data_IF_079589525391
#
_entry.id   IF_079589525391
#
_cell.length_a   1.000
_cell.length_b   1.000
_cell.length_c   1.000
_cell.angle_alpha   90.00
_cell.angle_beta   90.00
_cell.angle_gamma   90.00
#
_symmetry.space_group_name_H-M   'P 1'
#
loop_
_entity.id
_entity.type
_entity.pdbx_description
1 polymer ?
#
# COMPACT_ATOMS: atom_id res chain seq x y z
N UNK A 1 19.89 2.77 7.39
CA UNK A 1 19.38 2.84 5.77
C UNK A 1 18.61 3.71 5.45
N UNK A 2 19.03 4.74 4.16
CA UNK A 2 17.81 5.60 3.83
C UNK A 2 16.26 5.21 3.65
N UNK A 3 15.26 5.97 4.25
CA UNK A 3 13.64 5.01 4.29
C UNK A 3 13.75 6.11 2.77
N UNK A 4 12.83 5.29 1.89
CA UNK A 4 12.35 5.92 1.04
C UNK A 4 11.08 6.93 1.06
N UNK A 5 11.29 8.11 -0.36
CA UNK A 5 10.26 9.14 0.06
C UNK A 5 8.89 8.55 0.02
N UNK A 6 8.68 7.90 -0.29
CA UNK A 6 6.82 7.10 -0.60
C UNK A 6 6.85 6.84 1.24
N UNK A 7 7.49 5.92 2.09
CA UNK A 7 7.68 5.85 3.23
C UNK A 7 7.70 7.16 4.22
N UNK A 8 8.26 7.93 3.85
CA UNK A 8 8.43 9.25 4.76
C UNK A 8 7.33 9.98 4.31
N UNK A 9 6.98 10.63 3.30
CA UNK A 9 5.52 11.01 2.71
C UNK A 9 4.31 10.34 3.59
N UNK A 10 4.25 8.88 3.46
CA UNK A 10 3.25 8.24 4.59
C UNK A 10 3.64 8.65 5.69
N UNK A 11 4.54 8.92 6.37
CA UNK A 11 4.64 9.25 7.84
C UNK A 11 3.95 10.35 8.38
N UNK A 12 4.67 11.56 7.14
CA UNK A 12 4.00 12.83 7.01
C UNK A 12 2.81 12.95 7.44
N UNK A 13 1.58 11.83 6.51
CA UNK A 13 0.44 11.76 6.10
C UNK A 13 -0.06 10.84 7.43
N UNK A 14 0.34 10.39 7.73
CA UNK A 14 -0.21 9.81 9.51
C UNK A 14 0.01 10.36 10.59
N UNK A 15 1.06 11.19 10.48
CA UNK A 15 0.90 12.29 11.59
C UNK A 15 -0.68 13.31 11.39
N UNK A 16 -0.97 13.78 10.46
CA UNK A 16 -2.09 14.91 9.96
C UNK A 16 -3.75 13.62 10.59
N UNK A 17 -3.24 12.35 10.70
CA UNK A 17 -4.62 11.40 11.34
C UNK A 17 -3.96 11.25 12.71
N UNK A 18 -2.94 11.50 13.28
CA UNK A 18 -2.40 11.80 14.78
C UNK A 18 -3.32 13.05 15.34
N UNK A 19 -2.93 13.97 14.69
CA UNK A 19 -3.67 15.18 14.81
C UNK A 19 -5.10 15.48 15.21
N UNK A 20 -5.65 14.54 14.40
CA UNK A 20 -6.94 14.10 14.75
C UNK A 20 -7.80 13.62 15.91
N UNK A 21 -6.53 12.63 16.19
CA UNK A 21 -6.69 11.60 17.38
C UNK A 21 -6.51 12.85 18.49
N UNK A 22 -5.64 13.95 18.36
CA UNK A 22 -4.90 14.76 19.91
C UNK A 22 -6.43 15.85 20.03
N UNK A 23 -6.79 16.38 18.69
CA UNK A 23 -7.86 17.02 18.67
C UNK A 23 -8.69 16.49 19.39
N UNK A 24 -9.44 15.49 18.98
CA UNK A 24 -10.73 14.66 19.53
C UNK A 24 -10.44 14.51 21.13
N UNK A 25 -9.03 13.97 21.95
CA UNK A 25 -8.87 14.13 23.47
C UNK A 25 -9.38 14.65 24.65
N UNK A 26 -9.83 16.01 24.31
CA UNK A 26 -10.75 16.94 25.54
C UNK A 26 -12.13 16.66 25.21
N UNK A 27 -12.22 15.98 24.23
CA UNK A 27 -13.59 15.67 24.27
C UNK A 27 -13.98 14.20 24.98
N UNK A 28 -15.57 14.06 25.83
CA UNK A 28 -15.58 12.45 25.98
C UNK A 28 -15.42 12.22 25.36
N UNK A 29 -15.12 10.34 26.20
CA UNK A 29 -15.50 9.12 25.18
C UNK A 29 -15.74 8.04 26.29
N UNK A 30 -17.08 7.67 25.81
CA UNK A 30 -17.57 8.08 24.32
C UNK A 30 -18.09 9.37 23.77
N UNK A 31 -17.91 10.27 22.88
CA UNK A 31 -18.17 11.32 22.28
C UNK A 31 -19.96 11.55 22.88
N UNK A 32 -20.46 12.25 23.23
CA UNK A 32 -21.58 12.54 24.16
C UNK A 32 -22.47 13.98 24.33
N UNK A 33 -23.87 14.22 23.57
CA UNK A 33 -24.27 15.56 23.90
C UNK A 33 -24.10 16.26 22.79
N UNK A 34 -23.66 17.44 23.27
CA UNK A 34 -22.99 18.59 21.94
C UNK A 34 -22.11 18.40 21.15
N UNK A 35 -21.21 17.38 21.64
CA UNK A 35 -19.94 17.08 21.42
C UNK A 35 -19.20 15.87 20.54
N UNK A 36 -20.97 14.95 20.58
CA UNK A 36 -20.97 13.93 19.57
C UNK A 36 -20.66 13.77 18.04
N UNK A 37 -21.06 14.96 17.38
CA UNK A 37 -20.76 15.12 16.12
C UNK A 37 -19.60 15.35 15.64
N UNK A 38 -18.94 15.95 16.89
CA UNK A 38 -17.37 16.78 16.67
C UNK A 38 -16.48 15.60 16.63
N UNK A 39 -16.98 14.71 17.58
CA UNK A 39 -15.90 13.26 18.10
C UNK A 39 -16.06 11.99 16.94
N UNK A 40 -17.36 12.05 16.52
CA UNK A 40 -17.35 10.68 15.47
C UNK A 40 -16.67 11.47 13.92
N UNK A 41 -16.64 12.79 13.87
CA UNK A 41 -16.18 13.49 12.49
C UNK A 41 -14.47 13.12 12.77
N UNK A 42 -14.44 13.29 14.22
CA UNK A 42 -12.63 13.29 14.39
C UNK A 42 -11.97 11.68 13.49
N UNK A 43 -13.12 10.89 14.47
CA UNK A 43 -12.75 9.44 14.67
C UNK A 43 -12.73 8.53 12.96
N UNK A 44 -13.65 8.75 12.53
CA UNK A 44 -14.10 8.95 11.38
C UNK A 44 -12.91 9.33 10.30
N UNK A 45 -13.02 10.17 10.19
CA UNK A 45 -11.44 11.17 9.53
C UNK A 45 -10.36 10.49 9.87
N UNK A 46 -10.14 10.65 10.95
CA UNK A 46 -8.72 9.55 11.45
C UNK A 46 -8.20 8.17 10.52
N UNK A 47 -9.79 7.52 11.08
CA UNK A 47 -9.41 6.20 10.48
C UNK A 47 -9.95 6.43 8.68
N UNK A 48 -10.40 7.26 8.04
CA UNK A 48 -10.12 7.12 6.30
C UNK A 48 -8.59 7.99 6.40
N UNK A 49 -7.70 9.05 6.90
CA UNK A 49 -6.86 9.50 6.48
C UNK A 49 -6.02 8.22 6.63
N UNK A 50 -6.18 7.74 7.87
CA UNK A 50 -5.33 6.63 8.12
C UNK A 50 -5.15 4.94 6.89
N UNK A 51 -5.91 4.73 6.66
CA UNK A 51 -5.80 3.68 5.20
C UNK A 51 -6.09 4.38 4.07
N UNK A 52 -6.09 5.54 3.71
CA UNK A 52 -6.27 6.08 2.36
C UNK A 52 -4.68 6.48 2.41
N UNK A 53 -4.23 7.09 3.21
CA UNK A 53 -2.65 7.31 3.28
C UNK A 53 -1.77 6.03 3.21
N UNK A 54 -2.36 4.81 3.84
CA UNK A 54 -1.32 3.65 3.68
C UNK A 54 -1.59 3.30 1.87
N UNK A 55 -2.80 3.04 1.63
CA UNK A 55 -3.11 2.86 -0.02
C UNK A 55 -1.95 3.51 -0.47
N UNK A 56 -2.37 4.68 -0.43
CA UNK A 56 -1.19 5.74 -1.64
C UNK A 56 0.32 5.57 -1.10
N UNK A 57 0.81 5.02 0.26
CA UNK A 57 2.05 4.40 0.27
C UNK A 57 2.16 3.25 -0.52
N UNK A 58 1.41 2.21 -0.75
CA UNK A 58 1.77 0.91 -0.90
C UNK A 58 1.77 0.96 -2.56
N UNK A 59 1.08 1.61 -3.51
CA UNK A 59 1.28 2.28 -4.13
C UNK A 59 2.62 3.33 -5.08
N UNK A 60 2.95 4.44 -4.04
CA UNK A 60 3.92 4.56 -4.31
C UNK A 60 5.65 4.26 -4.07
N UNK A 61 5.35 3.64 -3.42
CA UNK A 61 6.23 2.46 -2.91
C UNK A 61 6.74 1.77 -3.96
N UNK A 62 5.89 0.77 -4.59
CA UNK A 62 5.69 0.04 -5.59
C UNK A 62 6.59 0.64 -6.92
N UNK A 63 5.55 2.13 -7.43
CA UNK A 63 6.31 2.72 -8.30
C UNK A 63 7.98 3.24 -8.61
N UNK A 64 8.46 3.34 -6.99
CA UNK A 64 9.09 4.37 -6.65
C UNK A 64 10.43 2.92 -6.94
N UNK A 65 10.28 1.92 -5.73
CA UNK A 65 11.16 0.99 -6.06
C UNK A 65 11.16 -0.02 -7.22
N UNK A 66 9.71 -0.19 -8.09
CA UNK A 66 10.62 -0.87 -8.92
C UNK A 66 10.75 -0.14 -10.41
N UNK A 67 11.19 1.34 -10.27
CA UNK A 67 11.32 2.32 -10.55
C UNK A 67 12.72 2.23 -11.44
N UNK A 68 13.63 1.62 -10.50
CA UNK A 68 15.03 1.30 -10.70
C UNK A 68 15.04 0.25 -11.42
N UNK A 69 14.31 -1.27 -11.64
CA UNK A 69 14.40 -1.71 -12.93
C UNK A 69 14.07 -1.90 -14.37
N UNK A 70 13.53 -0.25 -14.52
CA UNK A 70 12.87 0.47 -15.89
C UNK A 70 14.07 1.35 -16.36
N UNK A 71 15.42 1.29 -16.09
CA UNK A 71 16.38 1.85 -16.65
C UNK A 71 16.62 1.37 -18.45
N UNK A 72 17.15 2.34 -19.19
CA UNK A 72 17.22 2.11 -20.28
C UNK A 72 19.04 2.12 -20.05
N UNK A 73 19.92 1.69 -21.00
CA UNK A 73 19.60 -0.06 -21.46
C UNK A 73 18.92 -1.22 -20.88
N UNK A 74 18.15 -2.22 -20.18
CA UNK A 74 17.55 -3.12 -19.51
C UNK A 74 18.69 -3.08 -17.94
N UNK A 75 18.89 -2.88 -17.12
CA UNK A 75 19.76 -3.26 -16.09
C UNK A 75 19.56 -4.79 -15.38
N UNK A 76 18.61 -5.89 -15.86
CA UNK A 76 18.06 -7.06 -15.82
C UNK A 76 17.81 -7.78 -16.89
N UNK A 77 17.99 -8.97 -17.01
CA UNK A 77 17.49 -10.12 -18.33
C UNK A 77 16.12 -10.08 -17.42
N UNK A 78 15.08 -9.67 -18.33
CA UNK A 78 13.57 -10.72 -18.23
C UNK A 78 13.48 -11.45 -18.55
N UNK A 79 13.48 -12.46 -18.98
CA UNK A 79 14.20 -13.92 -18.62
C UNK A 79 14.51 -14.44 -17.14
N UNK A 80 15.19 -13.68 -16.55
CA UNK A 80 15.73 -14.35 -15.59
C UNK A 80 14.52 -13.73 -14.04
N UNK A 81 13.74 -12.61 -14.26
CA UNK A 81 12.74 -12.13 -13.29
C UNK A 81 12.17 -13.71 -12.98
N UNK A 82 11.30 -13.69 -11.87
CA UNK A 82 9.93 -14.50 -11.03
C UNK A 82 9.25 -14.64 -12.25
N UNK A 83 8.33 -15.95 -12.54
CA UNK A 83 7.29 -16.01 -13.80
C UNK A 83 6.48 -15.03 -13.38
N UNK A 84 6.07 -15.08 -12.07
CA UNK A 84 4.81 -14.03 -11.68
C UNK A 84 5.05 -12.93 -12.07
N UNK A 85 6.11 -12.09 -12.09
CA UNK A 85 6.77 -10.76 -12.17
C UNK A 85 6.33 -10.92 -13.77
N UNK A 86 7.00 -11.47 -14.50
CA UNK A 86 7.06 -11.18 -16.24
C UNK A 86 5.60 -11.50 -16.84
N UNK A 87 4.38 -12.55 -15.86
CA UNK A 87 3.04 -12.96 -16.76
C UNK A 87 2.09 -11.12 -15.90
N UNK A 88 2.94 -10.83 -15.26
CA UNK A 88 2.19 -9.62 -14.85
C UNK A 88 2.43 -8.68 -14.97
N UNK A 89 3.79 -8.34 -15.34
CA UNK A 89 4.49 -7.03 -16.34
C UNK A 89 3.98 -7.17 -17.53
N UNK A 90 3.77 -7.97 -18.73
CA UNK A 90 3.08 -8.20 -19.93
C UNK A 90 1.65 -7.95 -19.76
N UNK A 91 0.93 -8.70 -19.03
CA UNK A 91 -0.92 -8.62 -19.24
C UNK A 91 -0.87 -7.91 -18.69
N UNK A 92 -0.80 -7.29 -17.12
CA UNK A 92 -1.50 -6.13 -16.59
C UNK A 92 -1.02 -4.62 -16.77
N UNK A 93 0.17 -4.55 -17.99
CA UNK A 93 0.69 -3.42 -18.47
C UNK A 93 -0.49 -3.16 -20.01
N UNK A 94 -0.25 -4.28 -20.33
CA UNK A 94 -1.28 -4.01 -22.03
C UNK A 94 -2.46 -4.30 -21.02
N UNK A 95 -3.28 -4.51 -20.19
CA UNK A 95 -4.47 -4.29 -19.72
C UNK A 95 -4.97 -3.18 -19.12
N UNK A 96 -4.07 -2.40 -18.37
CA UNK A 96 -3.93 -1.19 -17.79
C UNK A 96 -4.32 -0.13 -18.98
N UNK A 97 -3.57 -0.44 -20.06
CA UNK A 97 -3.53 0.36 -21.51
C UNK A 97 -4.89 0.18 -22.05
N UNK A 98 -5.21 -1.09 -22.07
CA UNK A 98 -6.57 -1.13 -22.95
C UNK A 98 -7.85 -1.05 -22.01
N UNK A 99 -7.70 -0.60 -20.62
CA UNK A 99 -9.10 -0.28 -20.15
C UNK A 99 -8.71 1.22 -20.18
N UNK A 100 -7.92 2.04 -19.88
CA UNK A 100 -7.86 3.14 -19.03
C UNK A 100 -8.04 3.80 -17.86
N UNK A 101 -7.66 4.86 -17.41
CA UNK A 101 -7.64 5.25 -16.29
C UNK A 101 -9.05 4.84 -15.58
N UNK A 102 -9.08 4.39 -14.16
CA UNK A 102 -10.31 3.77 -13.51
C UNK A 102 -11.16 5.21 -13.00
N UNK A 103 -12.67 4.93 -13.73
CA UNK A 103 -13.40 6.35 -13.16
C UNK A 103 -13.85 7.02 -14.71
N UNK A 104 -12.78 6.81 -15.33
CA UNK A 104 -12.74 7.90 -16.70
C UNK A 104 -13.60 7.62 -17.88
N UNK A 105 -14.55 7.49 -18.63
CA UNK A 105 -14.77 7.39 -19.85
C UNK A 105 -14.23 7.51 -21.07
N UNK A 106 -13.12 7.27 -21.38
CA UNK A 106 -11.96 7.32 -22.65
C UNK A 106 -12.78 6.13 -23.78
N UNK A 107 -12.81 7.22 -24.77
CA UNK A 107 -12.99 6.64 -25.82
C UNK A 107 -11.81 5.35 -25.65
N UNK A 108 -11.95 4.69 -27.19
CA UNK A 108 -10.94 3.70 -26.99
C UNK A 108 -9.77 4.22 -28.01
N UNK A 109 -9.72 5.05 -29.29
CA UNK A 109 -9.39 5.78 -29.75
C UNK A 109 -8.05 6.77 -29.27
N UNK A 110 -8.51 7.29 -28.15
CA UNK A 110 -7.71 8.11 -27.32
C UNK A 110 -6.43 7.25 -26.49
N UNK A 111 -6.67 5.88 -26.20
CA UNK A 111 -6.64 4.98 -25.30
C UNK A 111 -5.26 4.34 -26.78
N UNK A 112 -4.86 4.82 -28.00
CA UNK A 112 -4.44 3.94 -28.91
C UNK A 112 -3.00 4.08 -28.72
N UNK A 113 -2.30 5.80 -27.99
CA UNK A 113 -1.44 5.81 -27.36
C UNK A 113 -0.43 4.83 -26.07
N UNK A 114 -0.88 4.78 -25.58
CA UNK A 114 -1.30 4.00 -24.22
C UNK A 114 -0.62 2.67 -24.64
N UNK A 115 -1.68 2.38 -25.00
CA UNK A 115 -1.44 0.47 -25.87
C UNK A 115 -0.45 0.51 -26.77
N UNK A 116 0.03 1.73 -27.62
CA UNK A 116 0.93 1.51 -28.32
C UNK A 116 2.37 1.45 -27.24
N UNK A 117 2.44 2.45 -26.31
CA UNK A 117 3.38 2.89 -25.78
C UNK A 117 4.18 1.58 -24.38
N UNK A 118 2.69 0.50 -23.78
CA UNK A 118 2.66 -0.39 -23.62
C UNK A 118 3.31 -1.82 -24.22
N UNK A 119 2.29 -2.00 -25.45
CA UNK A 119 3.28 -2.79 -26.43
C UNK A 119 4.79 -2.83 -26.90
N UNK A 120 5.54 -1.38 -26.82
CA UNK A 120 6.75 -1.35 -26.68
C UNK A 120 7.32 -1.81 -25.35
N UNK A 121 6.86 -1.39 -24.42
CA UNK A 121 7.57 -1.70 -22.96
C UNK A 121 7.87 -3.21 -22.84
N UNK A 122 6.43 -3.76 -23.52
CA UNK A 122 6.81 -5.39 -23.02
C UNK A 122 7.42 -5.80 -24.10
N UNK A 123 7.51 -5.47 -25.44
CA UNK A 123 8.47 -5.75 -26.40
C UNK A 123 9.88 -5.25 -26.22
N UNK A 124 10.45 -4.37 -25.63
CA UNK A 124 11.47 -4.19 -25.01
C UNK A 124 12.11 -4.93 -23.63
N UNK A 125 11.32 -5.69 -23.34
CA UNK A 125 11.50 -6.54 -21.88
C UNK A 125 11.35 -5.51 -21.06
N UNK A 126 10.91 -4.34 -20.77
CA UNK A 126 10.96 -4.03 -19.63
C UNK A 126 9.67 -4.36 -18.76
N UNK A 127 9.96 -4.05 -17.59
CA UNK A 127 8.82 -4.25 -16.47
C UNK A 127 8.24 -2.64 -16.04
N UNK A 128 7.20 -2.79 -16.12
CA UNK A 128 6.39 -1.55 -15.93
C UNK A 128 6.09 -1.51 -14.25
N UNK A 129 6.11 -0.60 -13.53
CA UNK A 129 6.17 -0.23 -12.13
C UNK A 129 4.69 0.07 -11.92
N UNK A 130 3.87 0.57 -12.72
CA UNK A 130 2.07 0.78 -13.36
C UNK A 130 1.57 -0.81 -12.53
N UNK A 131 2.20 -1.25 -13.74
CA UNK A 131 1.13 -2.69 -13.37
C UNK A 131 1.68 -3.57 -11.86
N UNK A 132 2.18 -2.82 -10.76
CA UNK A 132 2.53 -3.62 -10.09
C UNK A 132 2.13 -2.74 -8.51
N UNK A 133 1.67 -1.56 -9.19
CA UNK A 133 1.09 -0.78 -7.44
C UNK A 133 -0.30 -0.46 -7.84
N UNK A 134 -1.14 -1.44 -8.45
CA UNK A 134 -2.80 -1.18 -8.19
C UNK A 134 -3.35 -2.03 -6.64
N UNK A 135 -3.75 -1.41 -6.07
CA UNK A 135 -4.39 -1.59 -4.76
C UNK A 135 -5.97 -2.04 -4.93
N UNK A 136 -6.82 -1.40 -6.15
CA UNK A 136 -8.25 -1.79 -5.87
C UNK A 136 -9.06 -1.37 -5.00
N UNK A 137 -8.60 0.17 -4.43
CA UNK A 137 -9.25 0.65 -3.68
C UNK A 137 -9.26 -0.01 -2.33
N UNK A 138 -8.37 -1.13 -1.74
CA UNK A 138 -8.86 -1.89 -0.82
C UNK A 138 -7.20 -2.21 -0.31
N UNK A 139 -6.41 -1.77 0.36
CA UNK A 139 -5.30 -1.71 1.21
C UNK A 139 -5.14 -2.96 2.19
N UNK A 140 -6.21 -3.93 2.43
CA UNK A 140 -6.58 -4.79 2.96
C UNK A 140 -5.11 -6.15 3.04
N UNK A 141 -5.14 -7.01 3.95
CA UNK A 141 -3.84 -8.18 3.85
C UNK A 141 -3.66 -8.88 2.47
N UNK A 142 -4.83 -9.03 1.85
CA UNK A 142 -5.30 -9.87 0.14
C UNK A 142 -4.06 -9.17 -0.61
N UNK A 143 -4.32 -7.87 -0.83
CA UNK A 143 -3.69 -7.04 -1.71
C UNK A 143 -2.43 -6.75 -1.03
N UNK A 144 -2.18 -6.42 0.16
CA UNK A 144 -0.38 -6.50 0.32
C UNK A 144 0.35 -7.95 -0.04
N UNK A 145 -0.36 -8.83 0.33
CA UNK A 145 0.26 -10.17 0.22
C UNK A 145 0.25 -10.45 -1.39
N UNK A 146 -0.85 -10.06 -2.45
CA UNK A 146 -0.96 -9.96 -3.87
C UNK A 146 0.67 -9.20 -4.78
N UNK A 147 0.19 -7.89 -3.82
CA UNK A 147 1.46 -6.78 -4.53
C UNK A 147 2.86 -7.64 -4.28
N UNK A 148 3.26 -8.18 -3.28
CA UNK A 148 4.65 -8.68 -2.67
C UNK A 148 4.80 -10.17 -3.33
N UNK A 149 3.46 -10.85 -3.09
CA UNK A 149 3.68 -12.28 -4.17
C UNK A 149 4.27 -11.92 -5.71
N UNK A 150 3.31 -11.24 -6.40
CA UNK A 150 3.91 -10.68 -7.34
C UNK A 150 5.30 -10.13 -8.12
N UNK A 151 6.33 -9.75 -7.07
CA UNK A 151 7.59 -9.36 -6.96
C UNK A 151 8.55 -10.80 -6.54
N UNK A 152 7.89 -11.94 -6.57
CA UNK A 152 8.27 -12.71 -6.13
C UNK A 152 8.88 -13.06 -4.09
N UNK A 153 8.25 -12.05 -3.47
CA UNK A 153 7.86 -12.59 -2.19
C UNK A 153 6.96 -13.26 -1.12
N UNK A 154 7.25 -14.69 -1.53
CA UNK A 154 5.86 -15.53 -0.85
C UNK A 154 5.62 -15.20 0.31
N UNK A 155 4.66 -15.06 1.01
CA UNK A 155 3.78 -15.16 2.51
C UNK A 155 4.64 -13.32 3.05
N UNK A 156 4.27 -12.39 2.57
CA UNK A 156 5.15 -11.55 2.95
C UNK A 156 4.89 -10.92 4.56
N UNK A 157 3.61 -11.33 4.83
CA UNK A 157 3.28 -11.45 6.83
C UNK A 157 4.23 -11.84 7.45
N UNK A 158 4.73 -13.65 6.70
CA UNK A 158 5.88 -14.33 7.65
C UNK A 158 7.05 -13.51 7.40
N UNK A 159 7.19 -13.46 6.11
CA UNK A 159 8.63 -12.61 6.18
C UNK A 159 9.07 -11.51 6.37
N UNK A 160 7.97 -10.44 6.66
CA UNK A 160 8.57 -9.11 7.68
C UNK A 160 8.16 -9.43 9.12
N UNK A 161 7.62 -10.94 9.99
CA UNK A 161 6.97 -11.00 11.20
C UNK A 161 8.22 -10.81 11.91
N UNK A 162 9.50 -11.00 11.69
CA UNK A 162 10.79 -10.39 13.16
C UNK A 162 11.08 -8.78 13.13
N UNK A 163 10.76 -8.51 11.79
CA UNK A 163 10.96 -6.93 11.64
C UNK A 163 9.83 -6.22 12.27
N UNK A 164 8.64 -6.81 12.42
CA UNK A 164 7.32 -5.65 12.83
C UNK A 164 7.56 -6.20 14.30
N UNK A 165 7.79 -7.39 14.79
CA UNK A 165 7.83 -7.76 16.41
C UNK A 165 8.62 -6.53 17.21
N UNK A 166 10.12 -6.36 16.78
CA UNK A 166 10.86 -5.36 17.09
C UNK A 166 10.47 -4.48 17.12
N UNK A 167 9.96 -3.71 15.77
CA UNK A 167 9.10 -2.14 16.00
C UNK A 167 7.94 -2.35 16.78
N UNK A 168 7.23 -3.08 16.71
CA UNK A 168 6.23 -3.49 17.69
C UNK A 168 6.30 -3.60 18.91
N UNK A 169 7.40 -3.93 19.60
CA UNK A 169 7.99 -4.39 21.39
C UNK A 169 7.92 -5.56 21.67
N UNK A 170 6.50 -6.32 21.33
CA UNK A 170 6.10 -7.36 21.59
C UNK A 170 5.94 -8.65 20.57
N UNK A 171 6.09 -9.76 20.98
CA UNK A 171 5.63 -10.94 20.09
C UNK A 171 4.39 -11.30 20.11
N UNK A 172 3.27 -11.19 18.92
CA UNK A 172 1.91 -11.63 18.70
C UNK A 172 1.95 -12.66 18.25
N UNK A 173 0.73 -13.06 18.12
CA UNK A 173 0.22 -14.14 17.35
C UNK A 173 0.35 -14.12 16.11
N UNK A 174 0.39 -15.27 14.94
CA UNK A 174 0.96 -15.38 13.84
C UNK A 174 0.27 -14.72 13.03
N UNK A 175 -1.09 -14.44 12.91
CA UNK A 175 -2.05 -13.75 12.45
C UNK A 175 -2.73 -12.58 12.67
N UNK A 176 -1.72 -12.02 13.63
CA UNK A 176 -1.82 -10.72 14.17
C UNK A 176 -1.88 -9.28 12.99
N UNK A 177 -0.82 -9.61 12.16
CA UNK A 177 -0.69 -8.55 11.61
C UNK A 177 -1.52 -8.48 10.15
N UNK A 178 -2.18 -9.63 9.65
CA UNK A 178 -3.73 -10.38 9.09
C UNK A 178 -4.91 -9.92 9.18
N UNK A 179 -4.67 -10.04 10.95
CA UNK A 179 -6.14 -9.72 11.42
C UNK A 179 -6.84 -8.22 11.99
N UNK A 180 -5.20 -7.23 12.16
CA UNK A 180 -5.30 -5.76 12.41
C UNK A 180 -5.26 -5.22 11.05
N UNK A 181 -4.74 -5.42 10.47
CA UNK A 181 -5.01 -4.46 8.88
C UNK A 181 -6.10 -4.89 8.92
N UNK A 182 -7.04 -6.35 8.66
CA UNK A 182 -8.24 -6.32 8.05
C UNK A 182 -9.39 -5.53 8.85
N UNK A 183 -9.01 -5.07 10.38
CA UNK A 183 -9.90 -4.87 11.29
C UNK A 183 -9.45 -3.04 11.14
N UNK A 184 -8.44 -2.99 10.77
CA UNK A 184 -8.18 -1.16 10.27
C UNK A 184 -8.40 -1.26 8.80
N UNK A 185 -8.80 -1.88 7.83
CA UNK A 185 -9.44 -1.31 6.67
C UNK A 185 -10.91 -1.90 7.22
N UNK A 186 -11.67 -2.55 7.71
CA UNK A 186 -12.87 -2.64 8.08
C UNK A 186 -13.29 -1.36 8.88
N UNK A 187 -12.95 -1.01 9.82
CA UNK A 187 -13.15 0.28 10.25
C UNK A 187 -13.47 1.33 9.63
N UNK A 188 -12.38 1.86 8.78
CA UNK A 188 -12.73 2.96 7.41
C UNK A 188 -13.84 2.48 7.14
N UNK A 189 -14.08 1.26 6.29
CA UNK A 189 -15.37 0.68 5.38
C UNK A 189 -16.65 1.05 6.35
N UNK A 190 -17.03 0.91 7.72
CA UNK A 190 -17.80 1.33 8.31
C UNK A 190 -18.14 3.07 7.96
N UNK A 191 -17.09 3.05 8.33
CA UNK A 191 -16.83 4.84 8.56
C UNK A 191 -17.79 5.34 6.96
N UNK A 192 -17.20 5.21 6.41
CA UNK A 192 -17.62 5.10 4.53
C UNK A 192 -19.37 4.84 4.03
N UNK A 193 -19.87 4.10 5.28
CA UNK A 193 -21.04 3.28 4.66
C UNK A 193 -21.83 4.07 6.26
N UNK A 194 -21.77 4.79 6.53
CA UNK A 194 -22.06 5.22 7.59
C UNK A 194 -22.53 4.26 8.69
N UNK A 195 -22.27 3.06 9.13
CA UNK A 195 -22.18 2.40 9.82
C UNK A 195 -21.29 2.24 11.09
N UNK A 196 -21.99 2.34 12.60
CA UNK A 196 -21.47 2.49 13.09
C UNK A 196 -20.23 2.80 14.25
N UNK A 197 -20.11 3.99 13.12
CA UNK A 197 -18.69 5.30 13.76
C UNK A 197 -18.76 5.49 14.90
N UNK A 198 -19.70 5.13 15.66
CA UNK A 198 -19.66 5.23 17.44
C UNK A 198 -18.59 4.00 18.15
N UNK A 199 -19.03 3.51 17.44
CA UNK A 199 -17.54 1.96 17.71
C UNK A 199 -16.24 2.25 18.06
N UNK A 200 -15.67 3.22 17.34
CA UNK A 200 -14.31 4.17 17.36
C UNK A 200 -13.75 4.39 18.12
N UNK A 201 -12.91 3.68 19.15
CA UNK A 201 -12.56 4.22 20.36
C UNK A 201 -10.86 4.73 19.76
N UNK A 202 -10.65 5.72 20.98
CA UNK A 202 -9.52 6.25 20.56
C UNK A 202 -8.03 5.94 20.82
N UNK A 203 -8.60 4.65 21.85
CA UNK A 203 -6.91 3.50 21.81
C UNK A 203 -7.00 2.62 20.54
N UNK A 204 -8.54 2.29 19.73
CA UNK A 204 -8.22 1.79 18.60
C UNK A 204 -7.80 2.40 17.60
N UNK A 205 -7.74 4.32 17.43
CA UNK A 205 -6.74 5.04 16.39
C UNK A 205 -5.24 5.00 17.07
N UNK A 206 -5.00 4.93 18.10
CA UNK A 206 -3.54 5.41 18.47
C UNK A 206 -2.31 3.84 18.46
N UNK A 207 -3.59 2.54 18.54
CA UNK A 207 -2.94 1.38 17.92
C UNK A 207 -2.61 1.12 16.77
N UNK A 208 -4.05 1.63 16.30
CA UNK A 208 -3.67 1.86 14.63
C UNK A 208 -2.55 2.82 13.79
N UNK A 209 -2.20 3.88 14.05
CA UNK A 209 -1.26 4.63 14.30
C UNK A 209 0.01 4.37 14.35
N UNK A 210 -0.05 3.00 15.53
CA UNK A 210 1.19 2.15 15.61
C UNK A 210 1.77 1.11 14.72
N UNK A 211 0.70 0.56 14.54
CA UNK A 211 0.18 -0.46 13.87
C UNK A 211 0.81 -0.11 12.27
N UNK A 212 0.31 0.39 11.76
CA UNK A 212 0.60 1.34 10.37
C UNK A 212 2.40 1.65 10.57
N UNK A 213 2.61 2.35 10.85
CA UNK A 213 4.38 3.05 11.03
C UNK A 213 5.36 1.63 11.16
N UNK A 214 4.63 0.97 11.73
CA UNK A 214 5.81 -0.47 12.10
C UNK A 214 5.23 -1.46 10.50
N UNK A 215 4.50 -1.39 10.36
CA UNK A 215 4.03 -2.10 9.12
C UNK A 215 4.76 -1.72 7.72
N UNK A 216 4.56 -0.50 7.66
CA UNK A 216 5.02 0.15 6.20
C UNK A 216 6.19 0.32 6.54
N UNK A 217 7.26 0.41 7.54
CA UNK A 217 8.58 0.56 7.63
C UNK A 217 9.24 -1.16 7.29
N UNK A 218 8.48 -1.81 7.67
CA UNK A 218 9.46 -2.96 6.83
C UNK A 218 8.92 -3.68 5.93
N UNK A 219 7.68 -3.07 5.42
CA UNK A 219 7.02 -3.61 4.02
C UNK A 219 8.44 -2.85 3.22
N UNK A 220 8.65 -1.29 3.04
CA UNK A 220 9.89 -0.45 2.74
C UNK A 220 10.97 -1.70 2.78
N UNK A 221 11.51 -1.85 3.64
CA UNK A 221 12.77 -2.17 3.49
C UNK A 221 13.03 -3.96 3.22
N UNK A 222 11.57 -4.67 2.89
CA UNK A 222 11.60 -5.94 2.41
C UNK A 222 11.73 -5.67 0.72
N UNK A 223 10.67 -4.49 0.44
CA UNK A 223 10.63 -4.30 -0.97
C UNK A 223 12.18 -3.70 -1.67
N UNK A 224 12.85 -2.85 -0.76
CA UNK A 224 13.97 -2.56 -1.11
C UNK A 224 15.07 -3.88 -1.11
N UNK A 225 14.70 -4.59 -0.47
CA UNK A 225 16.14 -5.97 -0.54
C UNK A 225 15.56 -6.75 -1.40
N UNK A 226 14.35 -6.89 -2.03
CA UNK A 226 13.82 -8.42 -2.82
C UNK A 226 14.00 -7.44 -4.60
N UNK A 227 14.26 -5.90 -4.63
CA UNK A 227 14.62 -5.01 -5.74
C UNK A 227 16.70 -5.74 -5.97
N UNK A 228 16.98 -5.43 -5.08
CA UNK A 228 18.41 -5.13 -4.76
C UNK A 228 18.80 -6.72 -5.02
N UNK A 229 18.27 -7.88 -4.48
CA UNK A 229 18.18 -8.88 -4.79
C UNK A 229 18.19 -9.64 -6.72
N UNK A 230 17.34 -8.81 -6.83
CA UNK A 230 16.44 -9.08 -8.71
C UNK A 230 17.70 -8.23 -9.50
N UNK A 231 18.38 -7.29 -8.66
CA UNK A 231 19.37 -6.41 -9.73
C UNK A 231 20.37 -7.03 -9.60
N UNK A 232 21.05 -8.12 -8.47
CA UNK A 232 21.98 -8.53 -8.68
C UNK A 232 21.61 -10.29 -9.47
N UNK A 233 20.61 -10.54 -9.14
CA UNK A 233 20.20 -12.35 -9.67
C UNK A 233 19.87 -12.24 -10.90
N UNK A 234 19.24 -11.54 -11.39
CA UNK A 234 18.75 -11.03 -12.72
C UNK A 234 20.07 -9.53 -13.47
N UNK A 235 21.01 -9.41 -13.03
CA UNK A 235 21.79 -8.97 -13.96
C UNK A 235 22.23 -9.76 -15.82
N UNK A 236 22.25 -8.92 -16.66
CA UNK A 236 22.28 -9.35 -17.91
C UNK A 236 23.41 -10.33 -18.04
#
# INVERSE_FOLDING_TARGET
MPSSKSLLEFLDSLAMAEELVVAERPLPDPPSGATEALGLALRGGAAILMVSSFEAFLHALFLERLGSLTQQPPVIAFSKLPDRMRLKSVWESLGLAMRGPRGSKTERVDRLAEVIYAARVVGAEIVSPGAFAETKANPGPGTVQEMYADVGVADIFTVVRGGFDALWGRPEASSFLKDKLEEIVGRRNAVAHAVDVRRITRDQLDEAILFLKALATVLDARLESQVNDLLRTCAP
#
